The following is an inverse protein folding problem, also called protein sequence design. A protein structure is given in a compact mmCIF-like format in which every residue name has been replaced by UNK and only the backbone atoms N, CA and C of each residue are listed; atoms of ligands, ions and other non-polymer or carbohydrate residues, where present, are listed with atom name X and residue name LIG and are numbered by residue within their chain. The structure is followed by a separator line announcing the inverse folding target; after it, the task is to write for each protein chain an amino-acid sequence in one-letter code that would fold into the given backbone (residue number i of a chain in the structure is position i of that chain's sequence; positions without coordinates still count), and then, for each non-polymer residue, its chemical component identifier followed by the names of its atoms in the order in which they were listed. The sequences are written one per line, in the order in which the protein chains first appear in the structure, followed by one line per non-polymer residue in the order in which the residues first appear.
data_IF_156036719217
#
_entry.id   IF_156036719217
#
_cell.length_a   1.000
_cell.length_b   1.000
_cell.length_c   1.000
_cell.angle_alpha   90.00
_cell.angle_beta   90.00
_cell.angle_gamma   90.00
#
_symmetry.space_group_name_H-M   'P 1'
#
loop_
_entity.id
_entity.type
_entity.pdbx_description
1 polymer ?
#
# COMPACT_ATOMS: atom_id res chain seq x y z
N UNK A 1 -50.09 13.79 30.41
CA UNK A 1 -50.24 14.83 29.24
C UNK A 1 -48.79 15.76 29.15
N UNK A 2 -48.35 14.53 28.60
CA UNK A 2 -46.64 14.53 27.68
C UNK A 2 -46.51 14.18 26.59
N UNK A 3 -46.61 15.15 25.56
CA UNK A 3 -45.75 14.89 24.21
C UNK A 3 -44.29 15.70 24.13
N UNK A 4 -44.17 16.24 24.62
CA UNK A 4 -42.97 17.26 24.61
C UNK A 4 -41.41 17.32 24.57
N UNK A 5 -41.55 15.99 25.75
CA UNK A 5 -40.06 15.81 26.29
C UNK A 5 -39.47 14.77 24.84
N UNK A 6 -39.94 14.53 24.69
CA UNK A 6 -39.25 13.48 23.70
C UNK A 6 -38.73 14.06 22.37
N UNK A 7 -39.36 14.84 21.67
CA UNK A 7 -38.67 15.42 20.14
C UNK A 7 -36.80 15.99 20.18
N UNK A 8 -36.51 16.13 21.32
CA UNK A 8 -35.26 16.52 21.63
C UNK A 8 -34.05 15.91 21.19
N UNK A 9 -34.20 14.66 21.90
CA UNK A 9 -33.46 13.29 22.04
C UNK A 9 -33.37 12.85 20.29
N UNK A 10 -34.47 12.72 19.62
CA UNK A 10 -34.98 12.22 18.74
C UNK A 10 -34.22 12.95 17.21
N UNK A 11 -33.88 14.51 17.22
CA UNK A 11 -33.81 15.28 16.44
C UNK A 11 -32.26 14.77 16.25
N UNK A 12 -31.41 15.37 18.12
CA UNK A 12 -30.17 15.36 18.19
C UNK A 12 -29.53 13.44 17.42
N UNK A 13 -30.32 12.56 17.55
CA UNK A 13 -30.07 11.32 17.37
C UNK A 13 -29.63 11.34 15.63
N UNK A 14 -30.93 12.24 15.01
CA UNK A 14 -30.94 12.42 13.36
C UNK A 14 -29.86 13.70 12.54
N UNK A 15 -29.60 14.30 13.37
CA UNK A 15 -28.56 14.81 13.07
C UNK A 15 -26.99 14.34 13.17
N UNK A 16 -26.68 13.85 14.33
CA UNK A 16 -25.60 12.69 14.61
C UNK A 16 -25.37 11.70 13.84
N UNK A 17 -26.64 11.00 12.97
CA UNK A 17 -26.49 10.37 11.47
C UNK A 17 -26.04 10.72 10.46
N UNK A 18 -27.08 11.76 10.35
CA UNK A 18 -26.74 12.94 8.94
C UNK A 18 -25.54 13.22 9.05
N UNK A 19 -24.25 13.91 10.17
CA UNK A 19 -23.03 14.16 10.28
C UNK A 19 -22.39 12.78 9.71
N UNK A 20 -22.95 11.47 10.45
CA UNK A 20 -21.92 10.35 10.18
C UNK A 20 -21.84 9.75 8.38
N UNK A 21 -22.46 10.08 8.21
CA UNK A 21 -23.28 10.07 6.64
C UNK A 21 -22.23 10.62 5.62
N UNK A 22 -21.19 11.95 6.12
CA UNK A 22 -19.87 12.29 4.94
C UNK A 22 -19.10 11.48 5.02
N UNK A 23 -19.14 10.17 4.90
CA UNK A 23 -17.95 9.37 4.58
C UNK A 23 -17.64 9.74 3.42
N UNK A 24 -16.11 10.47 3.42
CA UNK A 24 -15.28 11.08 2.48
C UNK A 24 -14.40 9.87 1.65
N UNK A 25 -15.68 9.46 0.61
CA UNK A 25 -15.17 8.54 -0.49
C UNK A 25 -13.99 9.23 -1.10
N UNK A 26 -12.62 8.85 -0.72
CA UNK A 26 -11.37 9.14 -1.60
C UNK A 26 -11.93 9.38 -2.77
N UNK A 27 -11.78 10.72 -3.23
CA UNK A 27 -12.10 11.71 -5.28
C UNK A 27 -10.90 10.90 -5.60
N UNK A 28 -10.92 10.10 -5.97
CA UNK A 28 -9.59 10.07 -7.49
C UNK A 28 -9.07 10.61 -8.12
N UNK A 29 -7.97 11.57 -8.25
CA UNK A 29 -7.79 12.79 -8.54
C UNK A 29 -7.86 12.35 -10.24
N UNK A 30 -8.35 13.69 -10.89
CA UNK A 30 -8.82 13.96 -12.33
C UNK A 30 -7.47 13.69 -13.22
N UNK A 31 -6.49 13.58 -12.70
CA UNK A 31 -5.48 13.19 -13.85
C UNK A 31 -5.07 11.50 -13.78
N UNK A 32 -6.00 10.50 -12.90
CA UNK A 32 -5.90 9.27 -12.90
C UNK A 32 -6.82 8.65 -14.00
N UNK A 33 -6.51 8.29 -15.11
CA UNK A 33 -8.26 7.55 -16.03
C UNK A 33 -8.99 6.28 -15.49
N UNK A 34 -10.15 6.33 -15.53
CA UNK A 34 -10.82 5.18 -14.60
C UNK A 34 -11.55 4.77 -16.18
N UNK A 35 -11.06 3.20 -15.74
CA UNK A 35 -11.29 2.06 -16.88
C UNK A 35 -12.86 1.59 -16.59
N UNK A 36 -13.88 1.76 -16.97
CA UNK A 36 -15.48 1.27 -17.26
C UNK A 36 -15.11 -0.40 -17.36
N UNK A 37 -16.17 -0.47 -16.44
CA UNK A 37 -16.14 -2.37 -16.17
C UNK A 37 -17.03 -2.74 -17.95
N UNK A 38 -17.44 -1.88 -18.68
CA UNK A 38 -17.96 -2.54 -20.38
C UNK A 38 -16.88 -2.20 -21.18
N UNK A 39 -15.58 -1.62 -21.10
CA UNK A 39 -14.76 -1.33 -22.35
C UNK A 39 -14.33 -2.81 -22.65
N UNK A 40 -13.87 -2.49 -23.95
CA UNK A 40 -13.76 -4.10 -24.63
C UNK A 40 -12.23 -4.88 -24.42
N UNK A 41 -11.65 -4.36 -23.93
CA UNK A 41 -10.14 -4.61 -23.32
C UNK A 41 -10.06 -3.99 -21.69
N UNK A 42 -10.24 -4.06 -20.60
CA UNK A 42 -10.30 -3.71 -19.83
C UNK A 42 -8.99 -3.50 -19.25
N UNK A 43 -8.33 -5.06 -19.45
CA UNK A 43 -6.73 -4.92 -19.07
C UNK A 43 -5.77 -3.84 -19.50
N UNK A 44 -6.03 -3.37 -20.62
CA UNK A 44 -5.10 -2.65 -21.54
C UNK A 44 -5.58 -1.43 -20.78
N UNK A 45 -6.69 -1.09 -20.42
CA UNK A 45 -7.63 0.46 -19.65
C UNK A 45 -6.49 0.48 -19.01
N UNK A 46 -6.37 -0.68 -18.31
CA UNK A 46 -5.72 -0.42 -16.61
C UNK A 46 -4.42 -0.35 -16.56
N UNK A 47 -3.67 -1.14 -17.52
CA UNK A 47 -2.67 -0.80 -18.03
C UNK A 47 -2.33 0.36 -18.77
N UNK A 48 -2.77 0.88 -19.25
CA UNK A 48 -2.53 2.62 -19.66
C UNK A 48 -2.81 3.69 -18.95
N UNK A 49 -4.01 3.08 -17.39
CA UNK A 49 -4.01 4.08 -16.38
C UNK A 49 -2.83 3.61 -15.70
N UNK A 50 -2.18 2.56 -15.02
CA UNK A 50 -0.69 2.53 -14.61
C UNK A 50 0.18 3.31 -15.12
N UNK A 51 0.26 3.36 -16.81
CA UNK A 51 1.56 4.30 -17.05
C UNK A 51 0.78 5.89 -16.70
N UNK A 52 0.05 6.43 -16.85
CA UNK A 52 -0.22 7.57 -16.74
C UNK A 52 0.19 8.21 -14.77
N UNK A 53 -0.01 7.29 -14.51
CA UNK A 53 0.04 7.15 -12.50
C UNK A 53 1.45 6.87 -12.15
N UNK A 54 2.30 6.47 -12.85
CA UNK A 54 3.71 6.02 -12.55
C UNK A 54 4.44 7.22 -12.64
N UNK A 55 4.47 8.32 -12.95
CA UNK A 55 4.89 9.65 -12.95
C UNK A 55 5.13 10.05 -11.49
N UNK A 56 3.42 10.08 -11.00
CA UNK A 56 3.26 10.14 -9.74
C UNK A 56 3.62 9.85 -8.13
N UNK A 57 3.87 8.45 -8.71
CA UNK A 57 4.28 7.00 -7.78
C UNK A 57 5.73 7.50 -7.00
N UNK A 58 6.53 8.37 -7.86
CA UNK A 58 7.59 8.76 -7.76
C UNK A 58 7.73 10.05 -6.16
N UNK A 59 7.08 10.61 -6.01
CA UNK A 59 6.39 12.07 -5.42
C UNK A 59 5.06 11.59 -4.25
N UNK A 60 4.45 10.19 -4.86
CA UNK A 60 3.07 9.73 -3.80
C UNK A 60 2.23 10.99 -4.33
N UNK A 61 0.91 10.37 -3.84
CA UNK A 61 -0.38 10.79 -4.22
C UNK A 61 -1.28 10.92 -2.64
N UNK A 62 -0.90 11.63 -1.99
CA UNK A 62 -1.67 11.96 -0.87
C UNK A 62 -3.03 12.11 -0.48
N UNK A 63 -3.52 12.41 -1.31
CA UNK A 63 -5.47 11.95 -1.77
C UNK A 63 -6.05 10.57 -1.94
N UNK A 64 -4.76 10.03 -2.30
CA UNK A 64 -5.09 8.20 -2.17
C UNK A 64 -4.30 7.49 -1.05
N UNK A 65 -4.00 8.52 -0.29
CA UNK A 65 -2.86 7.47 1.06
C UNK A 65 -1.51 7.19 0.24
N UNK A 66 -1.12 7.40 -1.09
CA UNK A 66 -0.01 6.35 -1.33
C UNK A 66 1.52 7.39 -0.88
N UNK A 67 2.41 6.41 -0.65
CA UNK A 67 3.36 7.23 -0.14
C UNK A 67 4.40 7.53 -1.19
N UNK A 68 5.50 8.01 -0.90
CA UNK A 68 6.41 8.23 -2.08
C UNK A 68 6.92 6.62 -2.54
N UNK A 69 7.55 6.53 -3.96
CA UNK A 69 7.86 5.38 -3.98
C UNK A 69 9.79 5.59 -4.55
N UNK A 70 9.79 6.76 -4.28
CA UNK A 70 11.86 7.11 -4.66
C UNK A 70 12.00 8.62 -3.45
N UNK A 71 12.90 7.56 -2.34
CA UNK A 71 12.27 6.72 -1.87
C UNK A 71 11.10 6.24 -1.14
N UNK A 72 10.82 5.06 -1.62
CA UNK A 72 10.10 4.43 -0.28
C UNK A 72 10.64 4.55 1.26
N UNK A 73 9.94 4.84 2.59
CA UNK A 73 9.90 5.31 3.42
C UNK A 73 9.95 4.30 3.96
N UNK A 74 9.72 3.16 5.01
CA UNK A 74 9.73 2.84 6.41
C UNK A 74 9.86 2.77 6.99
N UNK A 75 9.57 2.90 8.49
CA UNK A 75 10.17 3.58 9.88
C UNK A 75 10.77 2.51 10.24
N UNK A 76 10.25 1.32 10.40
CA UNK A 76 10.24 -0.14 10.63
C UNK A 76 9.80 -1.05 10.62
N UNK A 77 10.64 -2.23 10.47
CA UNK A 77 10.03 -3.31 9.58
C UNK A 77 10.63 -4.75 10.98
N UNK A 78 9.76 -5.05 12.02
CA UNK A 78 10.22 -6.25 12.18
C UNK A 78 10.07 -7.69 11.69
N UNK A 79 10.97 -8.73 11.67
CA UNK A 79 11.15 -9.88 10.86
C UNK A 79 11.38 -11.08 11.92
N UNK A 80 10.60 -11.73 12.38
CA UNK A 80 10.06 -12.78 13.11
C UNK A 80 9.91 -14.22 12.49
N UNK A 81 10.92 -15.25 12.21
CA UNK A 81 11.03 -16.66 11.36
C UNK A 81 11.42 -17.45 12.35
N UNK A 82 11.04 -18.46 12.54
CA UNK A 82 11.41 -19.75 13.44
C UNK A 82 10.74 -20.75 13.13
N UNK A 83 11.16 -21.66 12.29
CA UNK A 83 11.09 -22.90 11.62
C UNK A 83 12.60 -23.60 12.16
N UNK A 84 12.72 -24.78 11.84
CA UNK A 84 13.35 -25.92 12.08
C UNK A 84 14.90 -25.75 11.65
N UNK A 85 15.26 -25.29 10.26
CA UNK A 85 16.40 -24.73 10.03
C UNK A 85 16.79 -23.26 10.09
N UNK A 86 15.82 -22.48 10.39
CA UNK A 86 16.00 -21.15 10.28
C UNK A 86 14.97 -19.87 11.45
N UNK A 87 15.64 -19.64 12.56
CA UNK A 87 15.21 -18.88 13.42
C UNK A 87 16.04 -17.47 13.25
N UNK A 88 14.89 -16.56 13.23
CA UNK A 88 15.75 -15.40 12.83
C UNK A 88 14.67 -14.09 13.58
N UNK A 89 15.83 -13.18 14.12
CA UNK A 89 14.57 -12.32 14.80
C UNK A 89 15.68 -10.65 14.03
N UNK A 90 15.02 -9.98 13.15
CA UNK A 90 15.65 -8.55 12.83
C UNK A 90 14.44 -7.93 12.72
N UNK A 91 15.52 -6.40 13.34
CA UNK A 91 14.30 -5.26 13.33
C UNK A 91 15.38 -4.20 12.62
N UNK A 92 14.56 -3.68 11.60
CA UNK A 92 14.97 -3.11 10.49
C UNK A 92 14.18 -1.50 10.50
N UNK A 93 15.22 -0.28 10.87
CA UNK A 93 14.89 1.09 10.57
C UNK A 93 15.36 1.92 9.78
N UNK A 94 14.07 3.04 9.53
CA UNK A 94 15.11 4.08 8.46
C UNK A 94 14.74 3.43 6.96
N UNK A 95 14.17 2.13 6.71
CA UNK A 95 14.39 1.49 5.48
C UNK A 95 13.86 2.67 4.86
N UNK A 96 15.11 2.79 3.11
CA UNK A 96 14.84 3.65 2.07
C UNK A 96 15.21 2.43 0.86
N UNK A 97 13.75 2.35 0.39
CA UNK A 97 13.89 1.30 -1.28
C UNK A 97 13.68 2.54 -2.35
N UNK A 98 14.65 2.40 -2.97
CA UNK A 98 15.33 3.42 -4.52
C UNK A 98 14.07 2.26 -5.71
N UNK A 99 13.84 2.89 -6.89
CA UNK A 99 14.10 2.03 -8.06
C UNK A 99 12.61 1.61 -8.37
N UNK A 100 11.55 1.68 -7.02
CA UNK A 100 10.11 1.13 -7.47
C UNK A 100 9.41 1.70 -8.46
N UNK A 101 9.80 2.98 -9.02
CA UNK A 101 9.11 3.87 -10.20
C UNK A 101 9.14 3.43 -11.44
N UNK A 102 10.71 2.72 -12.02
CA UNK A 102 11.12 1.86 -12.67
C UNK A 102 10.62 0.65 -13.18
N UNK A 103 9.36 0.20 -13.16
CA UNK A 103 8.98 -1.11 -12.89
C UNK A 103 8.13 -1.16 -14.28
N UNK A 104 8.39 -2.28 -14.81
CA UNK A 104 7.91 -3.16 -15.98
C UNK A 104 7.10 -3.41 -15.74
N UNK A 105 5.64 -3.92 -16.33
CA UNK A 105 4.29 -4.61 -16.38
C UNK A 105 4.91 -5.70 -17.38
N UNK A 106 4.89 -6.95 -17.15
CA UNK A 106 5.09 -8.03 -17.81
C UNK A 106 3.81 -8.12 -18.04
N UNK A 107 2.81 -8.91 -17.02
CA UNK A 107 1.74 -9.24 -17.19
C UNK A 107 0.67 -8.53 -16.44
N UNK A 108 -0.33 -8.19 -16.84
CA UNK A 108 -1.82 -7.56 -16.26
C UNK A 108 -3.20 -8.05 -17.01
N UNK A 109 -3.62 -8.73 -15.61
CA UNK A 109 -5.06 -9.95 -15.78
C UNK A 109 -5.92 -9.58 -14.87
N UNK A 110 -7.04 -9.31 -15.24
CA UNK A 110 -8.27 -8.39 -14.56
C UNK A 110 -9.53 -10.19 -14.52
N UNK A 111 -10.16 -10.26 -13.38
CA UNK A 111 -11.34 -10.48 -13.20
C UNK A 111 -12.39 -9.69 -12.55
N UNK A 112 -12.95 -9.14 -13.27
CA UNK A 112 -14.14 -8.11 -13.04
C UNK A 112 -14.95 -8.52 -11.96
N UNK A 113 -15.33 -9.92 -11.96
CA UNK A 113 -16.36 -10.54 -11.53
C UNK A 113 -16.07 -10.82 -10.39
N UNK A 114 -14.81 -11.65 -10.42
CA UNK A 114 -14.15 -12.01 -9.21
C UNK A 114 -13.73 -10.64 -7.99
N UNK A 115 -13.25 -9.50 -8.47
CA UNK A 115 -12.87 -8.58 -8.39
C UNK A 115 -11.03 -8.60 -7.72
N UNK A 116 -10.57 -9.54 -8.91
CA UNK A 116 -9.47 -9.88 -8.95
C UNK A 116 -8.65 -9.45 -10.08
N UNK A 117 -7.13 -9.37 -9.60
CA UNK A 117 -6.31 -8.63 -10.34
C UNK A 117 -4.68 -9.45 -10.43
N UNK A 118 -4.23 -9.95 -11.36
CA UNK A 118 -2.89 -11.03 -11.25
C UNK A 118 -1.94 -9.52 -12.21
N UNK A 119 -1.47 -9.24 -11.34
CA UNK A 119 -0.05 -8.56 -12.03
C UNK A 119 1.18 -9.44 -11.94
N UNK A 120 2.33 -9.13 -13.08
CA UNK A 120 3.52 -9.48 -12.68
C UNK A 120 4.26 -8.33 -13.09
N UNK A 121 5.61 -7.86 -12.42
CA UNK A 121 6.17 -6.64 -12.47
C UNK A 121 7.40 -6.81 -12.04
N UNK A 122 8.16 -6.30 -13.26
CA UNK A 122 9.98 -6.55 -12.77
C UNK A 122 10.61 -5.10 -12.63
N UNK A 123 11.54 -5.57 -11.70
CA UNK A 123 11.86 -3.79 -11.44
C UNK A 123 13.07 -3.66 -11.56
N UNK A 124 13.60 -3.52 -12.96
CA UNK A 124 14.85 -3.98 -13.18
C UNK A 124 16.53 -2.99 -12.46
N UNK A 125 16.22 -2.15 -11.23
CA UNK A 125 17.24 -1.99 -10.53
C UNK A 125 16.52 -1.36 -9.02
N UNK A 126 16.32 -2.47 -8.06
CA UNK A 126 16.02 -1.62 -6.45
C UNK A 126 17.16 -1.87 -5.70
N UNK A 127 17.54 -0.60 -5.25
CA UNK A 127 18.49 -0.30 -3.86
C UNK A 127 17.74 0.00 -3.09
N UNK A 128 18.56 -0.36 -1.72
CA UNK A 128 17.57 -0.31 -0.24
C UNK A 128 18.75 -0.07 0.51
N UNK A 129 18.26 0.82 1.49
CA UNK A 129 19.25 1.35 2.55
C UNK A 129 18.31 1.14 3.71
N UNK A 130 18.97 0.70 4.86
CA UNK A 130 18.37 0.64 6.44
C UNK A 130 19.38 -0.13 7.68
N UNK A 131 19.16 0.37 8.70
CA UNK A 131 19.73 0.18 9.81
C UNK A 131 19.24 -1.47 10.15
N UNK A 132 19.93 -2.36 10.18
CA UNK A 132 19.70 -3.57 10.44
C UNK A 132 19.84 -4.05 12.33
N UNK A 133 19.35 -4.62 13.02
CA UNK A 133 20.21 -5.44 13.89
C UNK A 133 19.24 -6.79 14.11
N UNK A 134 20.14 -7.90 13.75
CA UNK A 134 19.81 -9.34 13.21
C UNK A 134 20.29 -10.13 14.52
N UNK A 135 19.70 -11.18 15.35
CA UNK A 135 19.76 -12.11 15.91
C UNK A 135 18.93 -13.30 15.73
N UNK A 136 19.63 -14.47 14.95
CA UNK A 136 19.53 -15.69 14.64
C UNK A 136 20.12 -16.98 14.45
N UNK A 137 19.73 -17.49 13.31
CA UNK A 137 20.28 -18.67 13.19
C UNK A 137 19.79 -19.40 12.37
N UNK A 138 20.95 -20.10 11.58
CA UNK A 138 20.82 -21.30 10.32
C UNK A 138 21.29 -22.35 10.62
N UNK A 139 20.02 -23.50 11.07
CA UNK A 139 20.95 -24.43 12.01
C UNK A 139 21.44 -24.63 13.24
N UNK A 140 23.08 -25.09 13.34
CA UNK A 140 24.19 -24.65 13.97
C UNK A 140 24.79 -23.24 14.38
N UNK A 141 24.76 -22.42 12.66
CA UNK A 141 25.52 -21.30 12.53
C UNK A 141 24.92 -20.20 13.10
N UNK A 142 25.31 -19.11 14.11
CA UNK A 142 24.73 -18.51 14.58
C UNK A 142 24.88 -17.33 13.64
N UNK A 143 23.72 -16.02 12.88
CA UNK A 143 23.44 -15.40 12.15
C UNK A 143 22.89 -13.73 13.36
N UNK A 144 24.34 -13.45 13.75
CA UNK A 144 24.55 -12.52 14.29
C UNK A 144 24.76 -11.13 13.32
N UNK A 145 24.50 -9.77 13.60
CA UNK A 145 25.04 -8.87 13.14
C UNK A 145 24.04 -7.15 13.33
N UNK A 146 24.84 -6.17 13.32
CA UNK A 146 24.18 -5.06 13.78
C UNK A 146 25.31 -3.87 12.81
N UNK A 147 24.47 -3.22 11.98
CA UNK A 147 24.84 -2.05 10.89
C UNK A 147 24.39 -1.36 10.20
N UNK A 148 24.42 -1.24 9.28
CA UNK A 148 23.98 -0.37 7.98
C UNK A 148 23.98 -1.71 6.71
N UNK A 149 22.68 -2.09 6.07
CA UNK A 149 22.21 -2.50 4.90
C UNK A 149 22.58 -1.44 3.93
N UNK A 150 22.66 -2.10 2.53
CA UNK A 150 22.83 -1.25 1.26
C UNK A 150 23.00 -2.71 0.40
N UNK A 151 22.09 -2.87 -0.23
CA UNK A 151 21.89 -3.53 -1.58
C UNK A 151 20.70 -3.26 -2.77
#
# INVERSE_FOLDING_TARGET
MAPSAVLAPALALLAALLLAAHADAAKIPDYIPLCKRDVPDFDKCLLNTVEVVRPHLAKGIPKLKVPAFEPLTIPALEINRNNEALQVKAKLKDIKAFGGTSFVVDRLKTDIDKLALDVSVTIPELRVTADYDVDGRLLVIPLKGKGIFKG
#
